data_IF_705426742886
#
_entry.id   IF_705426742886
#
_cell.length_a   1.000
_cell.length_b   1.000
_cell.length_c   1.000
_cell.angle_alpha   90.00
_cell.angle_beta   90.00
_cell.angle_gamma   90.00
#
_symmetry.space_group_name_H-M   'P 1'
#
loop_
_entity.id
_entity.type
_entity.pdbx_description
1 polymer ?
#
# COMPACT_ATOMS: atom_id res chain seq x y z
N UNK A 1 -26.47 -7.64 -3.02
CA UNK A 1 -25.92 -7.40 -1.68
C UNK A 1 -24.48 -7.26 -1.77
N UNK A 2 -23.64 -8.45 -2.18
CA UNK A 2 -22.06 -8.10 -2.11
C UNK A 2 -21.50 -6.79 -2.77
N UNK A 3 -22.10 -6.32 -3.86
CA UNK A 3 -20.96 -4.84 -4.65
C UNK A 3 -21.61 -4.03 -3.91
N UNK A 4 -22.78 -3.65 -3.17
CA UNK A 4 -22.93 -2.24 -2.22
C UNK A 4 -21.79 -2.27 -1.39
N UNK A 5 -21.47 -2.98 -0.41
CA UNK A 5 -20.17 -3.39 0.39
C UNK A 5 -18.95 -2.82 -0.26
N UNK A 6 -18.79 -3.40 -1.64
CA UNK A 6 -17.19 -2.90 -1.81
C UNK A 6 -17.38 -1.32 -2.63
N UNK A 7 -18.07 -1.27 -3.43
CA UNK A 7 -18.64 0.05 -3.45
C UNK A 7 -18.54 1.70 -2.07
N UNK A 8 -18.67 0.90 -0.83
CA UNK A 8 -19.11 1.72 0.18
C UNK A 8 -17.09 1.45 0.86
N UNK A 9 -17.11 0.47 0.59
CA UNK A 9 -15.16 0.49 1.12
C UNK A 9 -14.04 0.99 0.51
N UNK A 10 -14.67 0.90 -1.28
CA UNK A 10 -13.87 1.76 -1.93
C UNK A 10 -13.99 3.37 -1.60
N UNK A 11 -15.19 3.71 -1.52
CA UNK A 11 -15.51 4.98 -1.28
C UNK A 11 -14.92 5.37 0.35
N UNK A 12 -15.24 4.36 1.00
CA UNK A 12 -14.53 4.73 2.41
C UNK A 12 -12.85 4.96 2.46
N UNK A 13 -12.44 4.05 2.16
CA UNK A 13 -10.98 4.07 1.79
C UNK A 13 -10.83 5.53 1.07
N UNK A 14 -11.55 5.98 -0.03
CA UNK A 14 -10.90 7.57 -0.57
C UNK A 14 -11.04 8.00 0.60
N UNK A 15 -11.88 8.22 1.20
CA UNK A 15 -12.19 9.69 2.16
C UNK A 15 -10.76 9.21 3.20
N UNK A 16 -10.85 7.68 3.69
CA UNK A 16 -9.48 7.78 5.08
C UNK A 16 -8.55 7.82 4.28
N UNK A 17 -7.82 7.95 3.16
CA UNK A 17 -6.47 8.02 2.93
C UNK A 17 -6.35 9.75 2.99
N UNK A 18 -7.12 10.97 2.83
CA UNK A 18 -7.44 12.08 3.41
C UNK A 18 -7.29 12.19 4.18
N UNK A 19 -8.16 11.74 5.35
CA UNK A 19 -8.20 12.03 6.86
C UNK A 19 -7.53 11.87 7.24
N UNK A 20 -7.50 12.05 8.76
CA UNK A 20 -6.25 11.79 9.57
C UNK A 20 -6.46 10.86 11.08
N UNK A 21 -7.62 10.24 10.44
CA UNK A 21 -8.09 8.80 11.61
C UNK A 21 -7.50 7.91 10.75
N UNK A 22 -6.28 7.15 10.93
CA UNK A 22 -5.77 6.29 11.03
C UNK A 22 -6.49 4.71 11.78
N UNK A 23 -7.13 5.40 12.96
CA UNK A 23 -7.40 4.16 14.32
C UNK A 23 -8.95 3.66 13.45
N UNK A 24 -9.79 4.64 12.94
CA UNK A 24 -11.12 4.13 12.15
C UNK A 24 -10.67 3.00 10.90
N UNK A 25 -9.66 4.32 10.06
CA UNK A 25 -9.00 3.32 8.90
C UNK A 25 -8.91 1.93 9.29
N UNK A 26 -8.14 1.64 10.05
CA UNK A 26 -7.33 0.38 10.80
C UNK A 26 -8.55 -0.56 11.20
N UNK A 27 -9.48 -0.28 11.38
CA UNK A 27 -10.54 -0.93 12.00
C UNK A 27 -11.55 -1.35 10.74
N UNK A 28 -11.52 -0.21 9.86
CA UNK A 28 -12.34 -0.89 8.76
C UNK A 28 -11.95 -1.94 8.04
N UNK A 29 -10.27 -1.66 7.71
CA UNK A 29 -9.52 -2.84 7.28
C UNK A 29 -9.44 -4.01 7.94
N UNK A 30 -9.47 -3.98 9.13
CA UNK A 30 -9.82 -5.48 10.24
C UNK A 30 -10.72 -5.87 9.70
N UNK A 31 -11.86 -5.76 9.91
CA UNK A 31 -13.14 -5.69 9.55
C UNK A 31 -13.44 -6.36 7.85
N UNK A 32 -12.62 -5.48 7.02
CA UNK A 32 -12.69 -5.58 5.43
C UNK A 32 -12.17 -7.37 6.15
N UNK A 33 -10.67 -7.52 6.07
CA UNK A 33 -10.18 -8.66 5.75
C UNK A 33 -10.75 -10.26 6.75
N UNK A 34 -11.30 -9.89 7.99
CA UNK A 34 -12.31 -11.03 8.41
C UNK A 34 -13.05 -11.01 7.75
N UNK A 35 -13.52 -10.40 7.00
CA UNK A 35 -15.16 -10.68 6.14
C UNK A 35 -14.92 -11.02 5.10
N UNK A 36 -14.13 -11.12 4.13
CA UNK A 36 -13.45 -11.06 2.85
C UNK A 36 -11.95 -11.66 2.53
N UNK A 37 -11.41 -11.33 3.25
CA UNK A 37 -9.74 -11.63 3.00
C UNK A 37 -9.30 -13.02 3.53
N UNK A 38 -8.47 -13.52 2.54
CA UNK A 38 -7.44 -14.95 2.83
C UNK A 38 -6.40 -14.44 3.85
N UNK A 39 -6.54 -15.67 4.43
CA UNK A 39 -5.91 -15.55 5.86
C UNK A 39 -4.16 -14.86 5.45
N UNK A 40 -3.91 -15.47 4.43
CA UNK A 40 -2.16 -15.18 3.68
C UNK A 40 -1.82 -13.13 3.09
N UNK A 41 -3.56 -12.93 3.19
CA UNK A 41 -3.47 -11.80 2.58
C UNK A 41 -3.86 -10.38 3.39
N UNK A 42 -3.47 -10.69 4.88
CA UNK A 42 -3.62 -9.46 5.91
C UNK A 42 -2.54 -8.81 5.83
N UNK A 43 -1.44 -8.98 5.40
CA UNK A 43 0.00 -8.25 5.08
C UNK A 43 -0.81 -7.27 4.02
N UNK A 44 -0.92 -8.05 2.57
CA UNK A 44 -0.76 -7.04 1.83
C UNK A 44 -2.77 -5.77 2.18
N UNK A 45 -2.84 -6.27 2.36
CA UNK A 45 -4.25 -5.39 2.93
C UNK A 45 -3.89 -4.01 3.31
N UNK A 46 -2.77 -3.67 4.40
CA UNK A 46 -2.13 -2.45 5.45
C UNK A 46 -1.43 -2.70 4.75
N UNK A 47 -0.49 -2.90 3.38
CA UNK A 47 0.44 -2.32 2.76
C UNK A 47 0.06 -1.70 1.31
N UNK A 48 -0.97 -2.31 0.94
CA UNK A 48 -1.52 -1.49 -0.30
C UNK A 48 -1.80 -0.04 0.42
N UNK A 49 -2.53 -0.36 1.57
CA UNK A 49 -3.63 1.64 2.33
C UNK A 49 -1.62 2.19 2.63
N UNK A 50 -0.76 1.27 3.48
CA UNK A 50 0.30 2.87 3.90
C UNK A 50 0.70 2.94 2.25
N UNK A 51 1.11 2.05 1.39
CA UNK A 51 1.99 2.84 0.30
C UNK A 51 0.82 3.56 -0.61
N UNK A 52 -0.13 3.72 -0.77
CA UNK A 52 -1.50 4.60 -1.02
C UNK A 52 -1.38 5.64 -0.33
N UNK A 53 -1.67 6.12 0.86
CA UNK A 53 -0.75 7.30 1.92
C UNK A 53 -0.04 7.85 1.42
N UNK A 54 1.14 6.93 1.70
CA UNK A 54 2.66 7.60 1.11
C UNK A 54 2.25 8.50 -0.57
N UNK A 55 1.95 7.46 -0.87
CA UNK A 55 2.02 8.61 -2.41
C UNK A 55 0.62 9.56 -2.65
N UNK A 56 0.16 9.78 -1.54
CA UNK A 56 -0.92 11.07 -1.03
C UNK A 56 -0.17 12.08 -0.13
N UNK A 57 1.39 11.98 0.01
CA UNK A 57 1.80 12.50 0.97
C UNK A 57 1.33 12.64 2.02
N UNK A 58 0.53 11.50 3.07
CA UNK A 58 0.02 11.64 4.13
C UNK A 58 0.26 10.75 5.29
N UNK A 59 1.78 11.15 5.49
CA UNK A 59 2.45 10.17 6.58
C UNK A 59 1.52 9.98 7.41
N UNK A 60 1.15 11.04 8.21
CA UNK A 60 0.74 10.44 9.64
C UNK A 60 -0.45 9.85 9.17
N UNK A 61 -1.81 10.20 8.33
CA UNK A 61 -2.56 8.66 8.29
C UNK A 61 -1.74 7.33 7.69
N UNK A 62 -1.15 7.06 7.26
CA UNK A 62 0.14 5.74 7.03
C UNK A 62 0.48 5.42 7.89
N UNK A 63 0.94 6.05 8.96
CA UNK A 63 1.73 5.99 10.30
C UNK A 63 0.82 5.33 11.31
N UNK A 64 -0.21 5.81 11.54
CA UNK A 64 -1.02 5.82 12.49
C UNK A 64 -1.95 4.78 12.17
N UNK A 65 -2.36 4.11 10.76
CA UNK A 65 -3.33 3.43 10.05
C UNK A 65 -2.34 2.20 10.16
N UNK A 66 -1.15 2.41 10.19
CA UNK A 66 -0.46 1.02 9.96
C UNK A 66 0.16 0.43 11.99
N UNK A 67 0.53 1.38 12.71
CA UNK A 67 -0.01 0.85 14.01
C UNK A 67 -1.31 0.90 14.34
N UNK A 68 -2.25 1.05 14.39
CA UNK A 68 -3.60 0.83 14.39
C UNK A 68 -3.74 -0.73 14.20
N UNK A 69 -3.55 -1.10 12.86
CA UNK A 69 -3.58 -2.15 12.22
C UNK A 69 -2.87 -3.58 13.09
N UNK A 70 -1.87 -3.59 12.87
CA UNK A 70 -0.93 -4.20 13.26
C UNK A 70 -1.68 -4.53 15.07
N UNK A 71 -1.77 -3.38 15.38
CA UNK A 71 -2.36 -3.77 17.13
C UNK A 71 -3.69 -4.69 17.45
N UNK A 72 -4.66 -3.92 16.37
CA UNK A 72 -5.62 -4.67 16.33
C UNK A 72 -6.11 -5.71 15.32
N UNK A 73 -5.49 -6.24 14.81
CA UNK A 73 -5.68 -7.39 13.62
C UNK A 73 -5.49 -8.66 14.34
N UNK A 74 -6.03 -9.30 14.75
CA UNK A 74 -6.03 -11.10 15.52
C UNK A 74 -4.90 -11.98 14.89
N UNK A 75 -4.65 -11.82 13.31
CA UNK A 75 -3.85 -12.52 12.81
C UNK A 75 -2.08 -11.87 13.26
N UNK A 76 -2.14 -10.80 13.98
CA UNK A 76 -0.70 -10.35 13.96
C UNK A 76 -0.43 -10.26 15.66
N UNK A 77 0.37 -11.21 15.58
CA UNK A 77 0.55 -11.19 17.63
C UNK A 77 1.59 -11.12 17.80
N UNK A 78 2.59 -10.13 17.13
CA UNK A 78 3.74 -9.56 17.86
C UNK A 78 4.21 -8.08 17.43
N UNK A 79 4.93 -7.92 18.40
CA UNK A 79 5.49 -6.73 17.54
C UNK A 79 6.88 -6.45 16.67
N UNK A 80 7.12 -5.34 16.12
CA UNK A 80 8.44 -5.63 15.14
C UNK A 80 9.54 -6.32 15.80
N UNK A 81 10.50 -7.54 15.39
CA UNK A 81 10.32 -7.40 13.99
C UNK A 81 9.03 -8.55 13.88
N UNK A 82 8.28 -8.26 12.62
CA UNK A 82 6.61 -9.37 12.59
C UNK A 82 7.55 -10.67 11.72
N UNK A 83 6.59 -11.70 12.17
CA UNK A 83 7.15 -12.96 11.28
C UNK A 83 6.70 -12.68 9.91
N UNK A 84 5.62 -11.70 9.07
CA UNK A 84 5.34 -11.27 8.02
C UNK A 84 6.56 -10.54 7.35
N UNK A 85 7.43 -10.76 6.73
CA UNK A 85 8.15 -9.76 5.92
C UNK A 85 7.71 -8.73 5.12
N UNK A 86 6.52 -8.87 4.78
CA UNK A 86 5.88 -7.57 4.35
C UNK A 86 5.42 -6.27 5.23
N UNK A 87 5.21 -6.83 6.64
CA UNK A 87 5.19 -5.74 7.72
C UNK A 87 6.36 -5.34 7.94
N UNK A 88 7.58 -6.22 8.19
CA UNK A 88 8.99 -5.24 8.80
C UNK A 88 9.18 -4.58 7.41
N UNK A 89 9.08 -4.71 5.54
CA UNK A 89 9.32 -3.65 4.77
C UNK A 89 8.55 -2.33 5.21
N UNK A 90 7.16 -2.69 5.38
CA UNK A 90 6.51 -1.16 6.02
C UNK A 90 6.70 -0.42 7.32
N UNK A 91 7.31 -1.38 8.29
CA UNK A 91 7.66 -0.86 9.46
C UNK A 91 9.32 0.26 9.00
N UNK A 92 10.01 -0.76 8.29
CA UNK A 92 11.51 0.32 8.22
C UNK A 92 11.24 1.15 7.00
N UNK A 93 10.19 0.96 5.86
CA UNK A 93 9.47 2.14 5.01
C UNK A 93 9.91 3.63 5.47
N UNK A 94 8.44 3.22 6.76
CA UNK A 94 7.99 4.32 7.35
C UNK A 94 8.50 4.93 8.27
N UNK A 95 9.97 4.53 8.84
CA UNK A 95 10.62 4.80 9.29
C UNK A 95 12.29 5.68 9.04
N UNK A 96 12.36 5.57 8.02
CA UNK A 96 13.43 5.58 6.84
C UNK A 96 12.75 7.11 5.88
N UNK A 97 11.42 7.60 6.01
CA UNK A 97 10.73 8.63 5.60
C UNK A 97 11.59 9.92 5.95
N UNK A 98 11.90 10.13 6.83
CA UNK A 98 12.28 11.37 7.70
C UNK A 98 13.70 11.99 7.88
N UNK A 99 14.40 10.76 7.22
CA UNK A 99 15.87 11.07 6.64
C UNK A 99 16.12 11.12 5.05
N UNK A 100 15.33 11.14 4.67
CA UNK A 100 15.30 11.01 2.98
C UNK A 100 17.01 10.22 2.07
N UNK A 101 17.32 9.18 3.26
CA UNK A 101 18.29 8.22 2.61
C UNK A 101 17.95 7.06 1.20
N UNK A 102 18.16 7.70 0.32
CA UNK A 102 17.93 7.14 -0.99
C UNK A 102 18.56 5.91 -1.01
N UNK A 103 19.96 6.00 -0.43
CA UNK A 103 20.65 4.05 -0.04
C UNK A 103 19.73 3.30 0.35
N UNK A 104 19.48 3.66 1.47
CA UNK A 104 18.51 2.86 2.69
C UNK A 104 17.65 2.33 2.06
N UNK A 105 16.49 3.49 1.39
CA UNK A 105 15.11 3.42 0.56
C UNK A 105 15.65 1.75 -0.77
N UNK A 106 16.55 2.09 -1.40
CA UNK A 106 17.11 0.96 -2.56
C UNK A 106 17.26 -0.34 -1.95
N UNK A 107 18.23 -0.58 -1.21
CA UNK A 107 18.16 -1.49 -0.23
C UNK A 107 17.38 -2.13 0.03
N UNK A 108 16.38 -1.28 0.66
CA UNK A 108 14.79 -1.94 1.14
C UNK A 108 13.82 -2.89 0.38
N UNK A 109 14.06 -1.89 -0.23
CA UNK A 109 13.57 -2.85 -1.96
C UNK A 109 13.63 -3.63 -2.25
N UNK A 110 15.16 -3.76 -2.66
CA UNK A 110 15.72 -5.31 -2.88
C UNK A 110 15.73 -6.08 -1.95
N UNK A 111 15.89 -5.49 -0.95
CA UNK A 111 15.85 -7.00 0.14
C UNK A 111 14.28 -7.91 0.15
N UNK A 112 13.60 -7.00 0.62
CA UNK A 112 12.06 -7.20 0.13
C UNK A 112 11.51 -7.53 -0.64
N UNK A 113 12.12 -7.78 -1.99
CA UNK A 113 11.86 -7.56 -3.24
C UNK A 113 10.57 -9.14 -3.60
N UNK A 114 11.34 -10.07 -2.96
CA UNK A 114 10.76 -11.41 -2.73
C UNK A 114 8.59 -11.37 -1.93
N UNK A 115 8.70 -10.63 -1.06
CA UNK A 115 7.47 -9.95 -0.72
C UNK A 115 6.64 -9.06 -1.51
N UNK A 116 7.33 -7.92 -1.46
CA UNK A 116 7.01 -6.80 -2.60
C UNK A 116 6.23 -7.62 -3.76
N UNK A 117 6.84 -9.03 -4.55
CA UNK A 117 6.38 -8.87 -5.94
C UNK A 117 4.58 -9.89 -5.42
N UNK A 118 4.50 -9.98 -4.61
CA UNK A 118 3.29 -11.06 -4.27
C UNK A 118 2.14 -9.49 -4.57
N UNK A 119 2.22 -8.36 -4.78
CA UNK A 119 1.46 -7.84 -5.22
C UNK A 119 1.89 -6.35 -6.56
N UNK A 120 1.82 -7.15 -8.36
CA UNK A 120 2.48 -6.02 -8.36
C UNK A 120 1.90 -4.62 -8.82
N UNK A 121 1.36 -4.48 -7.97
CA UNK A 121 0.70 -2.23 -7.93
C UNK A 121 1.82 -1.78 -6.95
N UNK A 122 2.50 -2.95 -6.00
CA UNK A 122 3.26 -1.92 -5.28
C UNK A 122 4.61 -1.12 -5.45
N UNK A 123 5.23 -1.72 -7.20
CA UNK A 123 6.36 -1.50 -8.09
C UNK A 123 5.86 -0.27 -8.40
N UNK A 124 4.57 0.46 -8.71
CA UNK A 124 4.02 2.15 -8.93
C UNK A 124 4.14 2.77 -7.83
N UNK A 125 3.38 2.50 -6.64
CA UNK A 125 3.68 3.11 -5.23
C UNK A 125 4.88 3.31 -5.11
N UNK A 126 5.57 2.53 -5.26
CA UNK A 126 6.71 2.64 -4.77
C UNK A 126 7.67 3.52 -5.49
N UNK A 127 7.84 3.43 -7.16
CA UNK A 127 8.14 4.29 -7.93
C UNK A 127 8.01 5.78 -7.62
N UNK A 128 6.63 5.66 -7.06
CA UNK A 128 6.36 7.36 -6.98
C UNK A 128 6.53 8.02 -5.37
N UNK A 129 6.46 6.89 -4.07
CA UNK A 129 7.43 7.15 -3.39
C UNK A 129 8.81 7.48 -3.27
N UNK A 130 9.36 6.63 -3.99
CA UNK A 130 10.62 7.00 -4.26
C UNK A 130 11.12 8.52 -4.69
N UNK A 131 10.37 9.24 -5.92
CA UNK A 131 10.72 10.05 -6.52
C UNK A 131 9.90 11.13 -5.30
N UNK A 132 8.84 11.02 -4.50
CA UNK A 132 8.34 11.81 -3.47
C UNK A 132 9.47 12.36 -1.88
N UNK A 133 9.54 10.93 -1.96
CA UNK A 133 10.43 11.09 -0.37
C UNK A 133 12.46 11.08 -0.71
N UNK A 134 12.66 10.40 -1.71
CA UNK A 134 13.87 10.20 -1.76
C UNK A 134 15.06 10.73 -3.04
N UNK A 135 14.07 11.55 -3.71
CA UNK A 135 14.47 12.42 -5.11
C UNK A 135 14.82 11.42 -6.06
N UNK A 136 14.46 10.36 -6.44
CA UNK A 136 14.68 9.08 -7.56
C UNK A 136 14.52 9.93 -8.60
N UNK A 137 15.09 10.18 -9.99
CA UNK A 137 15.26 10.69 -10.83
C UNK A 137 13.50 9.56 -11.98
N UNK A 138 12.54 9.96 -12.06
CA UNK A 138 11.79 8.97 -12.61
C UNK A 138 12.19 8.60 -13.99
N UNK A 139 11.95 7.39 -13.95
CA UNK A 139 12.33 6.05 -14.63
C UNK A 139 11.67 6.42 -15.86
N UNK A 140 12.68 7.09 -16.48
CA UNK A 140 11.96 7.21 -18.40
C UNK A 140 12.07 5.40 -18.85
N UNK A 141 10.37 5.11 -18.35
CA UNK A 141 9.77 4.13 -19.10
C UNK A 141 9.81 4.09 -20.44
N UNK A 142 10.57 4.22 -20.92
CA UNK A 142 10.27 3.92 -23.25
C UNK A 142 9.55 3.38 -22.93
N UNK A 143 8.20 3.99 -23.86
CA UNK A 143 7.31 3.48 -23.84
C UNK A 143 6.07 1.99 -23.83
N UNK A 144 6.49 1.55 -22.86
CA UNK A 144 6.48 0.31 -22.54
C UNK A 144 5.01 -0.40 -23.40
N UNK A 145 4.90 -1.10 -24.15
CA UNK A 145 3.69 -1.25 -24.76
C UNK A 145 3.00 -1.95 -23.71
N UNK A 146 2.24 -1.31 -23.00
CA UNK A 146 2.19 -2.37 -21.62
C UNK A 146 0.18 -2.84 -22.59
N UNK A 147 0.45 -4.07 -23.34
CA UNK A 147 -0.50 -4.34 -23.68
C UNK A 147 -1.69 -4.65 -22.45
N UNK A 148 -2.25 -3.73 -21.66
CA UNK A 148 -3.25 -3.80 -21.08
C UNK A 148 -4.50 -4.07 -21.62
N UNK A 149 -5.71 -4.84 -21.09
CA UNK A 149 -6.37 -5.73 -21.51
C UNK A 149 -8.01 -4.52 -21.39
N UNK A 150 -7.09 -3.22 -20.37
CA UNK A 150 -8.79 -2.44 -20.70
C UNK A 150 -8.28 -1.50 -21.75
N UNK A 151 -6.78 -1.45 -22.03
CA UNK A 151 -6.91 -0.68 -23.45
C UNK A 151 -7.94 -0.70 -24.78
N UNK A 152 -8.24 -1.53 -25.16
CA UNK A 152 -9.52 -2.09 -26.26
C UNK A 152 -10.78 -1.75 -26.20
N UNK A 153 -11.22 -1.69 -25.09
CA UNK A 153 -12.57 -1.11 -24.70
C UNK A 153 -12.92 -0.15 -24.87
N UNK A 154 -12.13 1.24 -24.59
CA UNK A 154 -12.31 2.22 -24.94
C UNK A 154 -12.47 2.87 -26.24
N UNK A 155 -11.49 2.35 -27.21
CA UNK A 155 -10.92 2.39 -28.31
C UNK A 155 -12.76 1.98 -29.10
N UNK A 156 -13.56 1.46 -29.30
CA UNK A 156 -14.07 0.54 -29.69
C UNK A 156 -15.93 1.37 -29.63
N UNK A 157 -15.86 2.47 -28.53
CA UNK A 157 -17.33 3.15 -28.08
C UNK A 157 -16.90 4.57 -28.29
N UNK A 158 -15.94 5.12 -29.06
CA UNK A 158 -15.65 6.58 -29.63
C UNK A 158 -15.09 6.11 -31.34
N UNK A 159 -15.81 5.61 -32.09
CA UNK A 159 -15.25 5.30 -33.34
C UNK A 159 -16.70 5.10 -34.06
#
# INVERSE_FOLDING_TARGET
MYIHLEANFALAQHHYLRSTDGLAFAAMLVEMHKTRGLKYEVDLFITQVVLQGLCMRNISMAQSTFQSYTKLHPAINDEPPYILPLLNFICYLLKILDGGKLKTYIVLCEQYQSSLTRDPSYTEYLDKIGQLFFHVKPFERRPRQQHGFLGNLISTLIG
#
